data_IF_146357286847
#
_entry.id   IF_146357286847
#
_cell.length_a   1.000
_cell.length_b   1.000
_cell.length_c   1.000
_cell.angle_alpha   90.00
_cell.angle_beta   90.00
_cell.angle_gamma   90.00
#
_symmetry.space_group_name_H-M   'P 1'
#
loop_
_entity.id
_entity.type
_entity.pdbx_description
1 polymer ?
#
# COMPACT_ATOMS: atom_id res chain seq x y z
N UNK A 1 3.01 17.07 24.64
CA UNK A 1 2.12 16.60 25.03
C UNK A 1 1.38 17.58 24.18
N UNK A 2 1.27 18.33 24.08
CA UNK A 2 -0.36 19.87 23.43
C UNK A 2 0.46 19.60 21.96
N UNK A 3 1.46 19.49 21.30
CA UNK A 3 1.32 19.24 19.89
C UNK A 3 0.95 18.08 19.24
N UNK A 4 1.04 16.62 20.27
CA UNK A 4 0.55 15.38 19.95
C UNK A 4 -1.15 15.96 20.13
N UNK A 5 -1.43 16.09 21.40
CA UNK A 5 -3.29 16.47 21.36
C UNK A 5 -3.80 17.15 20.63
N UNK A 6 -2.75 18.22 19.67
CA UNK A 6 -3.40 19.01 18.48
C UNK A 6 -3.46 17.81 17.28
N UNK A 7 -2.32 16.94 16.79
CA UNK A 7 -2.42 15.86 16.14
C UNK A 7 -3.35 15.20 16.35
N UNK A 8 -4.12 14.68 17.26
CA UNK A 8 -5.23 13.75 17.66
C UNK A 8 -6.41 14.33 17.61
N UNK A 9 -6.74 15.77 17.53
CA UNK A 9 -7.52 16.49 17.83
C UNK A 9 -7.96 16.43 15.78
N UNK A 10 -6.90 16.76 15.11
CA UNK A 10 -6.75 16.74 13.32
C UNK A 10 -6.73 15.76 12.86
N UNK A 11 -6.21 14.54 13.46
CA UNK A 11 -6.64 13.27 12.62
C UNK A 11 -8.00 12.75 13.01
N UNK A 12 -8.84 13.04 14.58
CA UNK A 12 -10.02 12.95 14.59
C UNK A 12 -11.18 13.36 13.44
N UNK A 13 -10.75 14.91 13.21
CA UNK A 13 -11.87 15.41 12.20
C UNK A 13 -11.34 15.25 10.81
N UNK A 14 -10.11 14.50 10.33
CA UNK A 14 -9.70 13.99 9.47
C UNK A 14 -10.54 12.73 8.82
N UNK A 15 -10.74 11.81 10.18
CA UNK A 15 -10.92 10.69 9.84
C UNK A 15 -12.40 10.38 9.98
N UNK A 16 -13.31 11.61 10.76
CA UNK A 16 -14.46 11.03 11.58
C UNK A 16 -14.50 10.66 12.62
N UNK A 17 -13.47 9.65 13.18
CA UNK A 17 -13.71 9.05 14.34
C UNK A 17 -13.75 10.21 15.60
N UNK A 18 -13.97 9.46 16.78
CA UNK A 18 -14.25 10.12 17.99
C UNK A 18 -12.66 9.94 19.10
N UNK A 19 -12.22 9.24 18.93
CA UNK A 19 -10.74 9.42 19.72
C UNK A 19 -9.61 8.83 18.62
N UNK A 20 -8.03 8.92 19.08
CA UNK A 20 -6.95 8.69 18.51
C UNK A 20 -5.93 7.84 19.79
N UNK A 21 -5.58 6.72 19.39
CA UNK A 21 -4.52 5.90 19.87
C UNK A 21 -3.25 6.41 19.09
N UNK A 22 -2.19 6.83 19.54
CA UNK A 22 -1.06 7.39 19.05
C UNK A 22 0.29 6.16 19.51
N UNK A 23 -0.08 5.50 20.19
CA UNK A 23 0.88 4.77 20.44
C UNK A 23 1.30 3.59 19.49
N UNK A 24 0.81 2.82 18.35
CA UNK A 24 1.33 2.08 17.57
C UNK A 24 2.31 2.78 16.49
N UNK A 25 3.56 2.14 16.26
CA UNK A 25 4.27 2.54 15.85
C UNK A 25 4.43 2.32 14.35
N UNK A 26 3.73 1.39 13.66
CA UNK A 26 4.08 0.61 12.41
C UNK A 26 1.95 0.41 11.71
N UNK A 27 1.75 0.68 10.71
CA UNK A 27 0.63 0.47 10.35
C UNK A 27 0.13 -1.02 10.52
N UNK A 28 1.05 -2.05 10.25
CA UNK A 28 0.93 -3.14 10.84
C UNK A 28 0.68 -3.43 12.88
N UNK A 29 0.98 -2.74 12.77
CA UNK A 29 0.66 -2.37 14.84
C UNK A 29 -0.51 -1.75 14.76
N UNK A 30 -0.83 -0.97 14.06
CA UNK A 30 -2.03 -0.02 14.12
C UNK A 30 -3.74 -1.30 13.87
N UNK A 31 -3.37 -2.24 13.44
CA UNK A 31 -4.01 -2.97 12.97
C UNK A 31 -3.76 -4.03 14.21
N UNK A 32 -2.89 -4.52 14.63
CA UNK A 32 -3.25 -5.39 15.43
C UNK A 32 -3.47 -4.60 16.78
N UNK A 33 -3.33 -3.19 17.22
CA UNK A 33 -3.52 -2.55 18.10
C UNK A 33 -5.34 -2.35 18.67
N UNK A 34 -5.83 -1.97 16.91
CA UNK A 34 -7.51 -1.85 16.80
C UNK A 34 -8.03 -3.34 16.63
N UNK A 35 -7.76 -4.37 16.63
CA UNK A 35 -8.28 -5.75 16.38
C UNK A 35 -8.48 -5.76 18.45
N UNK A 36 -6.91 -5.60 18.86
CA UNK A 36 -7.47 -5.92 20.58
C UNK A 36 -8.47 -4.97 20.99
N UNK A 37 -8.32 -3.78 20.75
CA UNK A 37 -9.59 -2.97 20.64
C UNK A 37 -11.44 -3.66 20.37
N UNK A 38 -11.32 -4.08 19.28
CA UNK A 38 -12.38 -4.47 19.32
C UNK A 38 -12.53 -5.71 20.06
N UNK A 39 -11.42 -6.86 20.11
CA UNK A 39 -11.68 -7.98 21.12
C UNK A 39 -12.09 -7.52 22.23
N UNK A 40 -11.23 -6.69 22.69
CA UNK A 40 -11.54 -6.46 24.16
C UNK A 40 -13.22 -5.63 24.19
N UNK A 41 -13.56 -5.02 23.44
CA UNK A 41 -15.05 -4.61 23.15
C UNK A 41 -15.86 -5.52 23.18
N UNK A 42 -15.93 -6.61 22.72
CA UNK A 42 -16.50 -7.98 22.72
C UNK A 42 -16.66 -8.59 24.33
N UNK A 43 -15.23 -8.95 24.62
CA UNK A 43 -15.14 -8.80 26.27
C UNK A 43 -15.96 -8.85 27.28
N UNK A 44 -15.80 -7.15 26.89
CA UNK A 44 -16.62 -6.39 27.84
C UNK A 44 -17.96 -6.11 28.17
N UNK A 45 -18.58 -6.63 27.02
CA UNK A 45 -20.33 -7.32 26.57
C UNK A 45 -20.41 -8.67 27.16
N UNK A 46 -19.64 -9.46 27.32
CA UNK A 46 -19.73 -11.05 27.53
C UNK A 46 -20.00 -11.56 26.13
N UNK A 47 -19.52 -10.89 24.87
CA UNK A 47 -19.06 -11.93 23.73
C UNK A 47 -17.46 -12.30 23.25
N UNK A 48 -16.84 -12.44 24.21
CA UNK A 48 -15.53 -12.94 23.85
C UNK A 48 -15.66 -13.61 23.51
N UNK A 49 -16.38 -14.83 22.72
CA UNK A 49 -16.61 -15.90 21.95
C UNK A 49 -16.34 -15.17 20.41
N UNK A 50 -16.65 -13.99 20.15
CA UNK A 50 -16.54 -13.32 19.13
C UNK A 50 -14.95 -13.51 18.59
N UNK A 51 -14.91 -14.62 17.50
CA UNK A 51 -13.52 -14.53 17.34
C UNK A 51 -12.82 -14.74 15.27
N UNK A 52 -14.13 -14.56 15.02
CA UNK A 52 -14.27 -14.87 13.75
C UNK A 52 -13.69 -12.99 13.28
N UNK A 53 -12.80 -13.42 11.78
CA UNK A 53 -12.31 -12.26 11.36
C UNK A 53 -12.32 -12.48 9.65
N UNK A 54 -13.35 -11.61 8.96
CA UNK A 54 -13.60 -11.28 7.21
C UNK A 54 -12.59 -11.11 7.12
N UNK A 55 -11.75 -11.27 5.90
CA UNK A 55 -10.61 -10.65 5.09
C UNK A 55 -11.12 -10.71 3.44
N UNK A 56 -11.24 -9.87 2.57
CA UNK A 56 -11.37 -9.63 1.82
C UNK A 56 -9.78 -10.02 0.58
N UNK A 57 -10.08 -11.26 -0.01
CA UNK A 57 -8.67 -11.51 -0.84
C UNK A 57 -7.90 -10.43 -1.33
N UNK A 58 -8.25 -9.54 -1.61
CA UNK A 58 -7.41 -8.39 -2.25
C UNK A 58 -6.90 -7.83 -0.65
N UNK A 59 -6.96 -7.68 0.33
CA UNK A 59 -6.72 -7.26 1.57
C UNK A 59 -5.19 -7.15 1.43
N UNK A 60 -4.24 -6.09 1.91
CA UNK A 60 -3.12 -6.44 2.21
C UNK A 60 -2.32 -7.42 3.03
N UNK A 61 -1.46 -8.28 3.07
CA UNK A 61 -0.62 -9.57 3.83
C UNK A 61 -0.68 -9.03 5.12
N UNK A 62 -0.84 -7.63 5.61
CA UNK A 62 -0.42 -7.77 7.53
C UNK A 62 -1.97 -7.70 7.81
N UNK A 63 -3.08 -7.58 6.70
CA UNK A 63 -4.33 -7.72 7.40
C UNK A 63 -4.32 -9.10 8.37
N UNK A 64 -4.26 -9.94 7.40
CA UNK A 64 -4.83 -11.78 8.19
C UNK A 64 -3.36 -12.02 8.85
N UNK A 65 -2.14 -11.28 9.14
CA UNK A 65 -1.02 -11.76 9.89
C UNK A 65 -1.44 -10.65 11.03
N UNK A 66 -1.99 -10.04 10.87
CA UNK A 66 -2.11 -9.03 12.49
C UNK A 66 -3.62 -9.82 12.94
N UNK A 67 -4.88 -10.28 12.51
CA UNK A 67 -5.50 -11.01 12.88
C UNK A 67 -5.08 -11.92 13.38
N UNK A 68 -4.61 -12.81 12.90
CA UNK A 68 -3.80 -14.25 13.76
C UNK A 68 -3.24 -13.99 14.98
N UNK A 69 -2.17 -12.66 14.94
CA UNK A 69 -1.30 -12.36 16.01
C UNK A 69 -2.74 -12.08 17.40
N UNK A 70 -3.85 -11.09 16.95
CA UNK A 70 -4.43 -10.81 18.08
C UNK A 70 -5.23 -12.14 18.69
N UNK A 71 -5.32 -13.49 17.63
CA UNK A 71 -6.00 -14.47 18.44
C UNK A 71 -7.24 -14.56 17.31
N UNK A 72 -6.87 -14.22 16.66
CA UNK A 72 -8.93 -14.57 15.02
C UNK A 72 -8.73 -15.34 14.38
N UNK A 73 -9.54 -16.28 14.13
CA UNK A 73 -9.89 -16.84 12.94
C UNK A 73 -10.05 -16.00 11.59
N UNK A 74 -8.92 -16.15 10.69
CA UNK A 74 -9.29 -16.19 9.46
C UNK A 74 -10.36 -16.32 8.30
N UNK A 75 -11.25 -16.11 8.22
CA UNK A 75 -12.25 -16.93 6.88
C UNK A 75 -12.18 -15.07 5.80
N UNK A 76 -11.84 -15.92 4.20
CA UNK A 76 -11.27 -15.13 3.62
C UNK A 76 -12.56 -15.04 3.18
N UNK A 77 -13.10 -13.39 2.57
CA UNK A 77 -13.96 -13.26 1.52
C UNK A 77 -13.68 -12.95 -0.18
N UNK A 78 -14.10 -13.44 -0.90
CA UNK A 78 -13.90 -13.79 -2.16
C UNK A 78 -14.37 -12.10 -2.83
N UNK A 79 -13.67 -12.00 -4.54
CA UNK A 79 -13.80 -10.71 -4.79
C UNK A 79 -14.70 -10.94 -6.26
N UNK A 80 -15.35 -10.63 -6.70
CA UNK A 80 -16.21 -10.29 -7.73
C UNK A 80 -15.23 -10.38 -9.27
N UNK A 81 -15.13 -10.39 -10.13
CA UNK A 81 -14.48 -9.60 -11.20
C UNK A 81 -14.27 -8.79 -11.87
N UNK A 82 -14.36 -7.75 -11.07
CA UNK A 82 -14.44 -6.43 -11.02
C UNK A 82 -13.40 -6.30 -10.13
N UNK A 83 -12.86 -6.71 -9.56
CA UNK A 83 -12.04 -6.71 -8.16
C UNK A 83 -12.72 -5.82 -6.86
N UNK A 84 -14.23 -6.29 -6.90
CA UNK A 84 -14.74 -5.20 -5.40
C UNK A 84 -14.89 -7.04 -4.70
N UNK A 85 -15.17 -6.44 -3.65
CA UNK A 85 -15.72 -7.48 -2.30
C UNK A 85 -17.20 -8.20 -2.86
N UNK A 86 -16.71 -9.54 -2.44
CA UNK A 86 -18.38 -10.05 -3.04
C UNK A 86 -19.14 -10.01 -2.22
N UNK A 87 -20.36 -9.03 -2.36
CA UNK A 87 -21.47 -8.89 -1.22
C UNK A 87 -22.18 -10.44 -1.20
N UNK A 88 -22.39 -11.19 -2.06
CA UNK A 88 -22.96 -12.35 -2.13
C UNK A 88 -22.35 -13.44 -0.81
N UNK A 89 -20.87 -13.34 -1.23
CA UNK A 89 -20.17 -14.42 -0.52
C UNK A 89 -19.88 -13.54 1.02
N UNK A 90 -20.32 -12.85 1.52
CA UNK A 90 -19.44 -12.00 2.38
C UNK A 90 -21.03 -12.30 3.08
N UNK A 91 -21.86 -11.67 2.95
CA UNK A 91 -23.32 -12.33 3.67
C UNK A 91 -23.31 -13.59 3.63
N UNK A 92 -23.22 -14.49 2.82
CA UNK A 92 -22.85 -16.00 3.89
C UNK A 92 -21.85 -16.18 4.42
N UNK A 93 -21.02 -16.19 4.65
CA UNK A 93 -19.54 -15.58 5.62
C UNK A 93 -19.94 -15.30 6.73
N UNK A 94 -20.65 -13.78 6.76
CA UNK A 94 -21.27 -13.57 7.91
C UNK A 94 -22.54 -14.38 8.56
N UNK A 95 -23.23 -14.75 7.88
CA UNK A 95 -24.60 -16.05 8.19
C UNK A 95 -23.70 -16.89 8.58
N UNK A 96 -22.92 -17.53 7.87
CA UNK A 96 -22.16 -18.84 8.87
C UNK A 96 -21.81 -18.75 10.12
N UNK A 97 -20.64 -17.33 10.07
CA UNK A 97 -19.74 -17.07 11.39
C UNK A 97 -21.06 -16.61 12.50
N UNK A 98 -22.06 -15.74 11.99
CA UNK A 98 -23.32 -16.03 12.83
C UNK A 98 -23.10 -15.09 14.56
N UNK A 99 -22.90 -15.80 15.57
CA UNK A 99 -22.59 -15.14 16.95
C UNK A 99 -20.87 -15.09 17.25
N UNK A 100 -20.46 -16.01 16.29
CA UNK A 100 -19.14 -15.59 16.54
C UNK A 100 -18.37 -14.82 15.60
N UNK A 101 -19.04 -14.05 14.18
CA UNK A 101 -18.59 -13.05 14.01
C UNK A 101 -17.70 -11.73 15.03
N UNK A 102 -16.85 -11.11 15.08
CA UNK A 102 -15.58 -10.43 15.45
C UNK A 102 -15.85 -9.35 14.93
N UNK A 103 -15.13 -9.34 13.13
CA UNK A 103 -14.78 -8.33 12.26
C UNK A 103 -14.52 -8.60 11.14
N UNK A 104 -14.77 -7.56 10.62
CA UNK A 104 -14.05 -7.23 9.24
C UNK A 104 -12.64 -6.84 8.90
N UNK A 105 -12.35 -6.60 8.21
CA UNK A 105 -11.08 -5.83 7.63
C UNK A 105 -11.31 -5.39 6.34
N UNK A 106 -11.31 -4.37 5.58
CA UNK A 106 -11.59 -3.93 4.42
C UNK A 106 -10.18 -3.12 4.09
N UNK A 107 -10.06 -2.29 3.44
CA UNK A 107 -9.15 -1.51 2.59
C UNK A 107 -10.26 -0.40 1.79
N UNK A 108 -10.38 0.87 1.83
CA UNK A 108 -10.82 2.04 1.51
C UNK A 108 -10.47 3.27 0.56
N UNK A 109 -10.04 3.42 -0.47
CA UNK A 109 -10.54 2.36 -1.83
C UNK A 109 -9.47 1.36 -1.62
N UNK A 110 -10.11 0.09 -2.38
CA UNK A 110 -9.97 -1.12 -2.26
C UNK A 110 -8.30 -1.06 -2.65
N UNK A 111 -7.17 -2.05 -2.43
CA UNK A 111 -5.81 -2.62 -2.53
C UNK A 111 -5.86 -2.38 -4.05
N UNK A 112 -6.91 -2.55 -4.89
CA UNK A 112 -7.09 -2.57 -6.31
C UNK A 112 -6.73 -0.95 -7.08
N UNK A 113 -7.53 0.05 -6.05
CA UNK A 113 -7.00 1.27 -6.23
C UNK A 113 -8.30 1.60 -7.08
N UNK A 114 -9.35 1.15 -6.06
CA UNK A 114 -10.83 1.09 -6.89
C UNK A 114 -11.86 2.09 -5.78
N UNK A 115 -12.74 3.01 -5.61
CA UNK A 115 -13.74 3.39 -5.18
C UNK A 115 -15.32 2.04 -4.90
N UNK A 116 -14.87 0.74 -4.68
CA UNK A 116 -15.89 -0.06 -4.26
C UNK A 116 -17.11 0.85 -3.48
N UNK A 117 -18.65 0.65 -4.31
CA UNK A 117 -19.88 1.78 -4.57
C UNK A 117 -20.62 1.54 -3.38
N UNK A 118 -20.18 -0.13 -2.81
CA UNK A 118 -20.81 -0.87 -1.86
C UNK A 118 -20.24 -0.62 -0.35
N UNK A 119 -19.58 0.00 -0.24
CA UNK A 119 -18.74 -0.10 1.07
C UNK A 119 -19.06 -0.26 2.44
N UNK A 120 -20.27 1.03 2.37
CA UNK A 120 -21.61 0.94 3.38
C UNK A 120 -21.79 -0.08 3.53
N UNK A 121 -22.53 -0.58 2.72
CA UNK A 121 -23.47 -2.30 2.72
C UNK A 121 -22.24 -3.20 3.13
N UNK A 122 -21.31 -2.81 3.08
CA UNK A 122 -19.99 -3.98 3.52
C UNK A 122 -20.23 -3.87 5.35
N UNK A 123 -20.40 -2.56 5.24
CA UNK A 123 -19.94 -2.67 7.12
C UNK A 123 -21.59 -2.52 7.59
N UNK A 124 -22.86 -2.38 7.03
CA UNK A 124 -23.94 -3.12 7.39
C UNK A 124 -24.25 -4.09 7.56
N UNK A 125 -23.65 -5.10 6.56
CA UNK A 125 -23.59 -6.37 6.73
C UNK A 125 -23.34 -6.51 7.76
N UNK A 126 -21.66 -6.54 8.47
CA UNK A 126 -20.88 -7.08 9.23
C UNK A 126 -21.61 -6.42 11.08
N UNK A 127 -21.95 -5.32 10.96
CA UNK A 127 -22.86 -4.94 12.21
C UNK A 127 -23.91 -4.93 12.69
N UNK A 128 -24.94 -5.95 11.44
CA UNK A 128 -26.20 -7.05 11.37
C UNK A 128 -25.86 -8.11 12.49
N UNK A 129 -24.54 -8.22 12.19
CA UNK A 129 -24.14 -10.10 12.65
C UNK A 129 -23.73 -9.55 13.94
N UNK A 130 -23.67 -8.21 14.23
CA UNK A 130 -23.17 -7.99 16.14
C UNK A 130 -21.42 -7.68 15.70
N UNK A 131 -20.63 -7.75 14.54
CA UNK A 131 -18.90 -7.56 14.06
C UNK A 131 -18.81 -5.85 14.45
N UNK A 132 -17.75 -5.64 13.92
CA UNK A 132 -16.87 -4.20 14.12
C UNK A 132 -16.04 -4.47 12.84
N UNK A 133 -16.46 -3.00 12.25
CA UNK A 133 -15.65 -2.63 10.79
C UNK A 133 -14.15 -2.38 11.11
N UNK A 134 -13.18 -2.45 10.85
CA UNK A 134 -11.85 -2.42 10.96
C UNK A 134 -11.59 -2.32 9.87
N UNK A 135 -11.48 -0.88 9.15
CA UNK A 135 -10.85 -0.04 7.95
C UNK A 135 -9.18 -0.01 7.72
N UNK A 136 -8.55 -0.70 7.32
CA UNK A 136 -7.16 -0.22 6.54
C UNK A 136 -7.16 1.02 6.20
N UNK A 137 -6.36 2.25 6.99
CA UNK A 137 -6.30 3.54 6.21
C UNK A 137 -4.75 3.55 5.64
N UNK A 138 -4.11 2.98 5.22
CA UNK A 138 -2.93 3.15 4.12
C UNK A 138 -3.09 3.76 2.90
N UNK A 139 -4.69 3.89 2.30
CA UNK A 139 -5.16 4.65 1.34
C UNK A 139 -5.91 5.61 1.32
N UNK A 140 -5.76 6.74 2.41
CA UNK A 140 -6.18 7.85 2.89
C UNK A 140 -5.67 8.87 2.12
N UNK A 141 -4.78 8.87 1.53
CA UNK A 141 -4.33 10.02 0.41
C UNK A 141 -5.71 9.89 -0.41
N UNK A 142 -6.17 9.14 -0.69
CA UNK A 142 -7.42 9.44 -1.60
C UNK A 142 -9.10 9.33 -1.02
N UNK A 143 -8.82 9.74 0.53
CA UNK A 143 -9.80 10.11 1.43
C UNK A 143 -10.01 11.42 1.54
N UNK A 144 -8.44 11.93 2.58
CA UNK A 144 -8.81 12.81 3.08
C UNK A 144 -9.42 14.49 2.65
N UNK A 145 -9.92 15.16 2.80
CA UNK A 145 -10.83 16.16 2.61
C UNK A 145 -11.65 16.14 1.44
N UNK A 146 -12.49 14.87 1.39
CA UNK A 146 -13.27 14.23 0.49
C UNK A 146 -14.25 13.36 1.13
N UNK A 147 -13.80 12.41 1.79
CA UNK A 147 -14.50 11.42 2.02
C UNK A 147 -13.95 11.12 3.92
N UNK A 148 -14.41 10.29 4.57
CA UNK A 148 -13.70 9.85 5.80
C UNK A 148 -14.13 8.18 6.27
N UNK A 149 -13.23 7.70 6.99
CA UNK A 149 -13.34 6.08 7.65
C UNK A 149 -15.24 6.27 8.09
N UNK A 150 -14.76 7.10 9.25
CA UNK A 150 -16.06 7.11 10.42
C UNK A 150 -17.41 7.84 9.67
N UNK A 151 -17.18 8.21 8.37
CA UNK A 151 -18.78 8.61 7.82
C UNK A 151 -19.18 7.69 6.99
N UNK A 152 -17.98 6.67 6.40
CA UNK A 152 -18.59 5.40 5.57
C UNK A 152 -19.09 4.19 6.31
N UNK A 153 -18.77 4.17 8.30
CA UNK A 153 -19.07 3.30 8.91
C UNK A 153 -18.28 2.36 9.40
N UNK A 154 -17.28 2.80 9.69
CA UNK A 154 -15.87 1.89 9.99
C UNK A 154 -15.98 2.16 11.86
N UNK A 155 -15.27 1.62 12.63
CA UNK A 155 -15.65 1.34 13.66
C UNK A 155 -14.33 1.90 14.21
N UNK A 156 -12.95 1.35 13.84
CA UNK A 156 -11.68 1.71 13.58
C UNK A 156 -10.82 1.77 12.55
N UNK A 157 -9.59 2.82 12.35
CA UNK A 157 -8.95 2.70 10.91
C UNK A 157 -7.25 2.46 12.27
N UNK A 158 -6.30 2.05 11.15
CA UNK A 158 -5.46 2.64 11.22
C UNK A 158 -4.70 3.98 10.07
N UNK A 159 -3.74 4.66 10.46
CA UNK A 159 -3.32 5.51 9.47
C UNK A 159 -1.51 5.76 9.25
N UNK A 160 -1.36 5.10 7.86
CA UNK A 160 0.11 5.33 7.86
C UNK A 160 0.88 7.07 7.89
N UNK A 161 0.96 7.41 8.94
CA UNK A 161 1.41 8.85 8.98
C UNK A 161 2.75 8.67 7.65
N UNK A 162 3.69 7.69 7.60
CA UNK A 162 4.77 7.61 7.08
C UNK A 162 4.18 7.14 5.42
N UNK A 163 3.21 6.97 4.67
CA UNK A 163 2.66 7.27 3.41
C UNK A 163 1.73 9.10 3.44
N UNK A 164 0.61 8.66 3.76
CA UNK A 164 -0.39 9.78 3.65
C UNK A 164 0.23 11.15 4.06
N UNK A 165 1.10 10.66 5.37
CA UNK A 165 0.95 11.86 6.03
C UNK A 165 2.62 12.49 6.48
N UNK A 166 3.60 12.15 5.45
CA UNK A 166 4.70 13.25 4.91
C UNK A 166 5.61 12.68 6.01
N UNK A 167 5.66 11.44 7.17
CA UNK A 167 6.95 11.10 7.68
C UNK A 167 7.61 10.23 6.80
N UNK A 168 9.05 9.71 6.12
CA UNK A 168 9.89 9.80 5.41
C UNK A 168 9.82 8.09 5.46
N UNK A 169 9.76 7.62 4.44
CA UNK A 169 10.07 6.02 3.94
C UNK A 169 11.10 5.41 4.74
N UNK A 170 12.18 5.79 4.37
CA UNK A 170 13.76 6.02 4.97
C UNK A 170 14.40 4.81 4.76
N UNK A 171 14.24 4.29 3.73
CA UNK A 171 14.92 2.52 3.39
C UNK A 171 14.15 1.63 3.69
N UNK A 172 12.61 1.62 4.29
CA UNK A 172 12.17 0.65 5.11
C UNK A 172 11.65 0.84 6.65
N UNK A 173 11.47 2.23 6.94
CA UNK A 173 11.22 2.67 8.35
C UNK A 173 11.79 3.93 8.68
N UNK A 174 11.46 4.91 9.77
CA UNK A 174 10.53 4.54 10.64
C UNK A 174 9.17 5.10 10.43
N UNK A 175 7.92 4.27 10.53
CA UNK A 175 6.82 4.41 11.16
C UNK A 175 6.18 4.85 12.02
N UNK A 176 4.77 5.29 11.64
CA UNK A 176 3.59 5.91 12.74
C UNK A 176 2.76 5.30 12.15
N UNK A 177 1.69 4.36 13.10
CA UNK A 177 0.40 3.51 12.81
C UNK A 177 -0.79 4.31 13.70
N UNK A 178 -1.24 5.59 14.53
CA UNK A 178 -1.90 5.59 15.04
C UNK A 178 -3.30 5.41 14.65
N UNK A 179 -4.40 5.04 15.93
CA UNK A 179 -5.49 4.14 15.39
C UNK A 179 -6.47 5.35 15.50
N UNK A 180 -7.19 5.61 14.69
CA UNK A 180 -8.47 6.50 14.87
C UNK A 180 -9.54 5.59 15.38
N UNK A 181 -10.40 6.00 16.49
CA UNK A 181 -11.55 5.24 16.80
C UNK A 181 -13.01 5.79 16.61
N UNK A 182 -14.28 5.07 17.13
CA UNK A 182 -15.53 5.33 17.50
C UNK A 182 -15.10 5.38 19.14
N UNK A 183 -16.47 6.05 19.39
CA UNK A 183 -16.44 6.30 21.22
C UNK A 183 -16.74 5.18 22.04
N UNK A 184 -17.30 4.34 20.96
CA UNK A 184 -17.52 2.62 22.03
C UNK A 184 -15.84 2.01 22.00
N UNK A 185 -15.11 2.12 21.44
CA UNK A 185 -13.81 1.21 21.50
C UNK A 185 -12.62 2.49 21.67
N UNK A 186 -13.29 3.39 22.37
CA UNK A 186 -12.37 4.26 23.22
C UNK A 186 -11.49 4.19 24.60
N UNK A 187 -12.14 3.57 25.19
CA UNK A 187 -12.36 2.88 26.23
C UNK A 187 -11.28 1.63 26.33
N UNK A 188 -10.91 0.88 24.98
CA UNK A 188 -10.85 -0.13 24.72
C UNK A 188 -9.43 -0.51 24.09
N UNK A 189 -8.50 1.00 23.54
CA UNK A 189 -7.54 0.58 22.90
C UNK A 189 -5.96 0.90 23.66
N UNK A 190 -5.18 0.20 23.44
CA UNK A 190 -4.43 0.24 24.29
C UNK A 190 -3.05 1.28 24.88
N UNK A 191 -3.38 1.41 26.17
CA UNK A 191 -2.99 2.29 27.15
C UNK A 191 -1.06 1.75 27.69
N UNK A 192 -0.22 2.16 28.24
CA UNK A 192 0.99 2.18 28.82
C UNK A 192 0.51 1.76 30.26
N UNK A 193 1.69 0.81 30.60
CA UNK A 193 1.70 0.17 31.98
C UNK A 193 2.71 1.22 32.94
N UNK A 194 3.56 1.55 32.42
CA UNK A 194 4.78 2.46 33.04
C UNK A 194 4.49 3.64 33.61
N UNK A 195 4.60 4.35 31.91
CA UNK A 195 4.50 5.95 32.34
C UNK A 195 2.75 6.02 32.17
N UNK A 196 2.27 6.92 33.20
CA UNK A 196 0.99 7.33 33.51
C UNK A 196 1.18 8.94 33.04
N UNK A 197 0.00 9.10 31.86
CA UNK A 197 -0.16 10.58 31.24
C UNK A 197 -1.56 11.22 31.56
N UNK A 198 -1.63 12.27 31.63
CA UNK A 198 -2.83 12.77 31.90
C UNK A 198 -3.26 12.86 30.05
N UNK A 199 -4.72 12.25 30.24
CA UNK A 199 -5.15 12.65 28.62
C UNK A 199 -5.22 11.20 28.06
N UNK A 200 -4.43 10.33 28.42
CA UNK A 200 -4.50 9.07 27.38
C UNK A 200 -5.50 8.24 27.84
N UNK A 201 -6.12 7.71 27.02
CA UNK A 201 -7.56 7.29 26.45
C UNK A 201 -7.67 6.24 27.34
N UNK A 202 -6.97 5.29 27.68
CA UNK A 202 -6.91 3.96 28.99
C UNK A 202 -5.44 3.78 29.51
N UNK A 203 -5.27 3.64 30.31
CA UNK A 203 -3.70 2.78 31.41
C UNK A 203 -3.54 1.33 30.95
N UNK A 204 -4.53 0.30 30.36
CA UNK A 204 -4.56 -1.15 30.46
C UNK A 204 -3.52 -1.52 28.83
N UNK A 205 -2.68 -2.68 29.17
CA UNK A 205 -1.90 -2.95 27.77
C UNK A 205 -0.72 -1.89 27.58
N UNK A 206 0.22 -2.58 26.35
CA UNK A 206 0.87 -1.56 25.76
C UNK A 206 1.04 -2.54 24.28
N UNK A 207 0.90 -2.39 23.23
CA UNK A 207 1.36 -2.23 21.98
C UNK A 207 2.81 -1.77 21.65
N UNK A 208 3.41 -0.91 22.33
CA UNK A 208 4.75 -0.24 22.12
C UNK A 208 5.56 0.05 23.21
N UNK A 209 6.67 0.00 23.01
CA UNK A 209 7.19 0.03 24.78
C UNK A 209 7.36 1.32 24.67
N UNK A 210 6.92 2.04 24.29
CA UNK A 210 6.70 3.80 24.64
C UNK A 210 5.09 4.00 24.37
N UNK A 211 5.15 5.20 26.05
CA UNK A 211 3.45 5.84 25.39
C UNK A 211 2.93 6.09 24.00
N UNK A 212 4.08 6.75 23.46
CA UNK A 212 3.22 7.30 21.88
C UNK A 212 4.09 7.24 21.09
N UNK A 213 4.61 5.62 20.73
CA UNK A 213 5.73 5.04 19.97
C UNK A 213 7.01 6.14 19.58
N UNK A 214 7.13 6.45 18.27
CA UNK A 214 7.99 6.94 17.89
C UNK A 214 7.96 8.76 17.93
N UNK A 215 7.45 9.20 19.31
CA UNK A 215 6.86 10.50 19.30
C UNK A 215 7.79 11.94 18.92
N UNK A 216 9.28 11.45 18.61
CA UNK A 216 9.81 12.93 17.87
C UNK A 216 9.89 12.54 16.40
N UNK A 217 8.85 11.73 15.51
CA UNK A 217 8.72 11.89 13.92
C UNK A 217 7.26 12.36 13.98
N UNK A 218 6.93 12.32 14.96
CA UNK A 218 5.09 13.27 15.07
C UNK A 218 5.01 14.31 14.40
N UNK A 219 6.08 15.41 14.82
CA UNK A 219 5.62 17.01 14.28
C UNK A 219 5.65 16.90 12.88
N UNK A 220 6.33 16.05 12.20
CA UNK A 220 6.23 15.72 10.72
C UNK A 220 4.96 15.98 10.00
N UNK A 221 4.25 14.82 10.85
CA UNK A 221 2.48 15.00 9.95
C UNK A 221 1.87 16.42 10.66
N UNK A 222 2.16 16.68 12.30
CA UNK A 222 1.54 18.21 12.99
C UNK A 222 2.11 19.22 11.73
N UNK A 223 3.16 19.33 11.30
CA UNK A 223 3.45 20.50 10.29
C UNK A 223 2.89 20.41 9.05
N UNK A 224 2.87 18.98 8.50
CA UNK A 224 2.24 18.64 7.13
C UNK A 224 0.58 19.46 7.08
N UNK A 225 -0.34 18.98 8.15
CA UNK A 225 -1.53 19.57 8.09
C UNK A 225 -1.58 20.99 8.46
N UNK A 226 -0.87 21.22 9.42
CA UNK A 226 -1.06 22.62 9.88
C UNK A 226 -0.48 23.30 8.58
N UNK A 227 0.63 23.38 7.58
CA UNK A 227 0.79 24.42 6.37
C UNK A 227 -0.52 24.15 5.25
N UNK A 228 -0.23 22.01 5.23
CA UNK A 228 -1.22 22.33 3.99
C UNK A 228 -2.96 23.03 4.55
N UNK A 229 -3.66 23.20 5.82
CA UNK A 229 -4.59 23.34 6.10
C UNK A 229 -6.07 22.57 5.02
N UNK A 230 -7.22 22.49 5.92
CA UNK A 230 -8.47 22.12 5.35
C UNK A 230 -8.57 22.05 3.37
N UNK A 231 -8.54 22.95 2.87
CA UNK A 231 -8.17 23.27 1.64
C UNK A 231 -6.75 22.45 0.91
N UNK A 232 -5.83 22.81 1.34
CA UNK A 232 -4.28 22.20 0.81
C UNK A 232 -4.70 20.83 1.34
N UNK A 233 -5.29 20.08 2.51
CA UNK A 233 -5.14 18.98 2.47
C UNK A 233 -6.14 17.87 1.76
N UNK A 234 -7.84 18.83 0.74
CA UNK A 234 -8.41 18.38 0.06
C UNK A 234 -7.90 18.55 -1.08
N UNK A 235 -6.72 19.48 -1.80
CA UNK A 235 -6.99 19.77 -2.96
C UNK A 235 -5.22 18.42 -3.02
N UNK A 236 -4.64 18.28 -1.94
CA UNK A 236 -3.72 16.90 -2.05
C UNK A 236 -4.44 15.33 -2.50
N UNK A 237 -5.53 15.34 -1.89
CA UNK A 237 -6.32 14.30 -2.68
C UNK A 237 -6.65 13.81 -4.03
N UNK A 238 -7.21 15.32 -4.10
CA UNK A 238 -7.45 15.68 -5.96
C UNK A 238 -6.90 15.89 -6.86
N UNK A 239 -5.62 15.97 -6.53
CA UNK A 239 -4.48 15.81 -7.06
C UNK A 239 -3.39 14.47 -7.32
N UNK A 240 -3.81 14.24 -6.23
CA UNK A 240 -3.15 12.15 -6.23
C UNK A 240 -4.18 11.26 -7.12
N UNK A 241 -5.56 11.44 -6.78
CA UNK A 241 -6.42 11.05 -7.96
C UNK A 241 -6.20 11.28 -9.56
N UNK A 242 -6.43 12.59 -9.79
CA UNK A 242 -5.84 13.15 -11.05
C UNK A 242 -5.23 12.87 -11.38
N UNK A 243 -3.36 12.53 -10.99
CA UNK A 243 -2.16 12.17 -11.10
C UNK A 243 -2.43 10.67 -11.90
N UNK A 244 -2.78 9.68 -10.79
CA UNK A 244 -3.51 8.28 -11.08
C UNK A 244 -4.19 8.46 -12.06
N UNK A 245 -5.18 9.35 -12.82
CA UNK A 245 -6.21 8.70 -13.70
C UNK A 245 -5.42 9.26 -15.04
N UNK A 246 -4.31 10.52 -14.84
CA UNK A 246 -3.69 10.62 -16.08
C UNK A 246 -3.16 9.70 -16.51
N UNK A 247 -1.92 9.29 -15.32
CA UNK A 247 -1.47 7.95 -16.11
C UNK A 247 -2.03 6.30 -16.42
N UNK A 248 -3.32 6.32 -15.81
CA UNK A 248 -3.89 5.08 -16.24
C UNK A 248 -4.53 5.61 -17.58
N UNK A 249 -5.21 7.06 -17.63
CA UNK A 249 -5.43 7.15 -19.13
C UNK A 249 -4.67 6.84 -20.25
N UNK A 250 -3.22 7.47 -20.29
CA UNK A 250 -2.28 7.96 -21.16
C UNK A 250 -1.95 6.17 -21.37
N UNK A 251 -1.90 5.03 -20.39
CA UNK A 251 -1.04 4.10 -20.72
C UNK A 251 -2.45 2.67 -20.91
N UNK A 252 -3.66 2.99 -20.29
CA UNK A 252 -4.42 2.11 -20.62
C UNK A 252 -4.51 1.17 -22.41
N UNK A 253 -3.98 1.83 -24.27
CA UNK A 253 -3.82 1.45 -25.05
C UNK A 253 -2.75 0.40 -24.77
N UNK A 254 -1.49 0.65 -23.78
CA UNK A 254 -0.79 0.33 -24.25
C UNK A 254 -0.64 -1.09 -23.32
N UNK A 255 -0.62 -0.75 -21.98
CA UNK A 255 -0.83 -1.72 -20.57
C UNK A 255 -2.77 -1.43 -20.11
N UNK A 256 -3.57 -2.64 -20.77
CA UNK A 256 -4.59 -2.79 -20.11
C UNK A 256 -4.90 -2.23 -18.28
N UNK A 257 -5.32 -1.22 -18.02
CA UNK A 257 -5.40 -1.11 -16.92
C UNK A 257 -6.74 -2.08 -15.92
N UNK A 258 -6.49 -3.10 -15.02
CA UNK A 258 -7.16 -3.84 -14.37
C UNK A 258 -8.17 -4.04 -14.43
N UNK A 259 -8.31 -2.89 -13.30
CA UNK A 259 -9.92 -2.48 -12.09
C UNK A 259 -10.10 -1.32 -12.50
N UNK A 260 -11.27 -0.73 -12.95
CA UNK A 260 -11.77 0.37 -12.64
C UNK A 260 -12.85 1.07 -11.69
N UNK A 261 -13.11 1.77 -11.25
CA UNK A 261 -14.54 1.88 -10.57
C UNK A 261 -15.57 2.70 -11.99
N UNK A 262 -16.21 3.39 -11.35
CA UNK A 262 -17.23 4.25 -12.11
C UNK A 262 -16.97 5.11 -12.83
N UNK A 263 -17.56 4.83 -14.16
CA UNK A 263 -17.31 5.78 -15.31
C UNK A 263 -15.82 5.52 -15.96
N UNK A 264 -15.05 4.50 -15.47
CA UNK A 264 -13.73 3.88 -15.89
C UNK A 264 -12.53 4.86 -15.19
N UNK A 265 -13.02 5.03 -13.84
CA UNK A 265 -11.97 5.91 -13.05
C UNK A 265 -11.14 5.03 -12.21
N UNK A 266 -10.24 5.31 -12.05
CA UNK A 266 -9.37 4.86 -10.46
C UNK A 266 -8.80 5.80 -9.33
N UNK A 267 -8.83 5.50 -8.33
CA UNK A 267 -8.59 6.06 -7.55
C UNK A 267 -6.99 7.38 -7.17
N UNK A 268 -6.67 6.91 -6.15
CA UNK A 268 -4.62 7.31 -6.23
C UNK A 268 -3.80 6.49 -6.87
N UNK A 269 -4.62 5.29 -7.22
CA UNK A 269 -3.23 4.57 -7.95
C UNK A 269 -4.05 3.81 -8.68
N UNK A 270 -3.30 2.68 -10.16
CA UNK A 270 -3.86 1.53 -10.65
C UNK A 270 -2.88 0.64 -11.25
N UNK A 271 -3.80 -0.54 -11.50
CA UNK A 271 -2.93 -1.84 -11.80
C UNK A 271 -2.81 -2.35 -13.43
N UNK A 272 -1.75 -1.78 -13.51
CA UNK A 272 -1.28 -2.29 -14.95
C UNK A 272 -1.14 -3.66 -15.56
N UNK A 273 -1.84 -4.04 -16.37
CA UNK A 273 -1.96 -5.93 -16.15
C UNK A 273 -1.13 -6.07 -17.66
N UNK A 274 0.10 -6.64 -16.93
CA UNK A 274 1.40 -7.36 -18.08
C UNK A 274 1.21 -9.14 -18.59
N UNK A 275 -0.01 -9.62 -17.43
CA UNK A 275 -0.13 -10.86 -17.98
C UNK A 275 -0.12 -11.24 -19.47
N UNK A 276 -1.43 -10.73 -19.82
CA UNK A 276 -0.91 -10.97 -21.44
C UNK A 276 -0.02 -10.78 -22.46
N UNK A 277 0.67 -9.72 -22.12
CA UNK A 277 1.59 -9.18 -22.69
C UNK A 277 2.92 -10.66 -22.21
N UNK A 278 3.16 -11.04 -20.95
CA UNK A 278 3.67 -12.30 -20.79
C UNK A 278 3.46 -13.31 -21.27
N UNK A 279 1.87 -13.15 -21.70
CA UNK A 279 1.77 -14.77 -22.62
C UNK A 279 2.02 -15.13 -23.93
N UNK A 280 1.95 -13.29 -24.28
CA UNK A 280 1.93 -13.11 -25.94
C UNK A 280 3.59 -13.56 -26.19
N UNK A 281 4.49 -12.49 -25.65
CA UNK A 281 5.99 -12.12 -25.88
C UNK A 281 6.85 -12.86 -25.14
N UNK A 282 6.59 -13.38 -24.13
CA UNK A 282 7.63 -14.39 -22.94
C UNK A 282 7.84 -12.98 -21.87
N UNK A 283 7.57 -11.75 -22.20
CA UNK A 283 8.53 -10.86 -21.42
C UNK A 283 7.41 -10.46 -20.15
N UNK A 284 7.81 -10.20 -18.92
CA UNK A 284 7.54 -10.41 -17.87
C UNK A 284 7.59 -9.01 -16.94
N UNK A 285 6.90 -8.69 -16.11
CA UNK A 285 6.62 -7.56 -15.25
C UNK A 285 8.09 -7.05 -14.37
N UNK A 286 8.49 -8.07 -14.19
CA UNK A 286 10.47 -7.98 -13.62
C UNK A 286 11.26 -7.59 -15.04
N UNK A 287 10.79 -7.90 -15.97
CA UNK A 287 11.58 -7.59 -17.23
C UNK A 287 11.38 -6.07 -17.63
N UNK A 288 10.20 -5.41 -17.40
CA UNK A 288 9.69 -4.21 -17.20
C UNK A 288 10.48 -3.43 -15.87
N UNK A 289 10.16 -4.05 -15.16
CA UNK A 289 10.35 -3.05 -13.58
C UNK A 289 12.08 -2.71 -13.70
N UNK A 290 12.89 -3.93 -14.10
CA UNK A 290 14.44 -3.95 -14.22
C UNK A 290 14.87 -2.88 -15.71
N UNK A 291 13.68 -2.93 -16.40
CA UNK A 291 14.10 -2.03 -17.12
C UNK A 291 13.97 -0.76 -17.06
N UNK A 292 12.98 0.11 -16.71
CA UNK A 292 12.73 0.83 -15.96
C UNK A 292 13.66 1.51 -14.81
N UNK A 293 15.34 0.69 -14.43
CA UNK A 293 16.03 1.44 -13.71
C UNK A 293 17.08 2.40 -15.09
N UNK A 294 17.03 1.54 -16.12
CA UNK A 294 18.03 2.24 -17.15
C UNK A 294 17.20 3.41 -17.93
N UNK A 295 16.13 3.91 -17.61
CA UNK A 295 14.86 4.61 -18.27
C UNK A 295 14.99 5.74 -16.55
N UNK A 296 16.13 5.46 -15.87
CA UNK A 296 16.15 6.29 -14.13
C UNK A 296 14.78 6.70 -13.56
N UNK A 297 14.06 5.33 -13.34
CA UNK A 297 12.92 5.27 -12.61
C UNK A 297 12.88 3.80 -11.58
N UNK A 298 12.80 3.78 -9.98
CA UNK A 298 12.26 2.98 -9.20
C UNK A 298 11.15 2.61 -10.02
N UNK A 299 11.06 0.83 -9.95
CA UNK A 299 9.68 0.22 -10.67
C UNK A 299 8.50 0.91 -9.50
N UNK A 300 7.55 0.82 -9.87
CA UNK A 300 6.20 0.52 -8.92
C UNK A 300 6.45 -0.66 -8.17
N UNK A 301 4.62 -1.07 -7.44
CA UNK A 301 4.80 -2.13 -6.90
C UNK A 301 4.59 -3.49 -7.70
N UNK A 302 4.90 -4.24 -7.74
CA UNK A 302 4.95 -5.60 -8.39
C UNK A 302 4.70 -6.72 -7.59
N UNK A 303 3.78 -7.39 -8.93
CA UNK A 303 2.92 -8.72 -8.51
C UNK A 303 2.29 -8.78 -7.20
N UNK A 304 1.51 -7.37 -6.47
CA UNK A 304 0.96 -7.52 -5.52
C UNK A 304 -0.37 -5.96 -6.17
N UNK A 305 -1.48 -6.26 -5.45
CA UNK A 305 -2.32 -7.18 -5.14
C UNK A 305 -2.29 -8.57 -6.42
N UNK A 306 -2.51 -8.29 -7.49
CA UNK A 306 -2.43 -9.53 -8.17
C UNK A 306 -0.50 -9.54 -8.88
N UNK A 307 -0.55 -11.03 -8.79
CA UNK A 307 0.89 -11.32 -9.66
C UNK A 307 0.87 -11.37 -10.98
N UNK A 308 1.69 -10.78 -11.45
CA UNK A 308 2.24 -10.66 -12.81
C UNK A 308 1.58 -9.11 -12.97
N UNK A 309 1.65 -8.41 -12.55
CA UNK A 309 1.04 -6.93 -12.30
C UNK A 309 1.87 -5.98 -12.01
N UNK A 310 1.90 -4.35 -12.34
CA UNK A 310 2.57 -3.38 -12.28
C UNK A 310 1.47 -2.47 -11.49
N UNK A 311 1.21 -2.11 -10.42
CA UNK A 311 0.37 -1.12 -9.36
C UNK A 311 1.05 0.39 -9.04
N UNK A 312 0.87 1.38 -9.64
CA UNK A 312 1.32 2.59 -9.99
C UNK A 312 1.03 3.54 -9.43
N UNK A 313 1.14 4.43 -7.93
CA UNK A 313 1.00 5.50 -7.44
C UNK A 313 1.81 6.87 -7.05
N UNK A 314 1.09 7.96 -7.93
CA UNK A 314 2.30 9.26 -8.27
C UNK A 314 2.11 9.74 -7.78
N UNK A 315 1.40 9.77 -6.48
CA UNK A 315 1.10 10.79 -5.49
C UNK A 315 0.75 12.47 -6.11
N UNK A 316 0.61 13.11 -5.19
CA UNK A 316 0.23 14.59 -5.73
C UNK A 316 1.46 15.68 -5.99
N UNK A 317 2.57 14.88 -5.24
CA UNK A 317 3.61 15.79 -5.18
C UNK A 317 4.52 15.71 -6.35
N UNK A 318 4.14 14.54 -7.42
CA UNK A 318 4.82 14.62 -8.94
C UNK A 318 4.41 15.45 -9.47
N UNK A 319 5.36 16.26 -10.30
CA UNK A 319 4.72 16.87 -11.27
C UNK A 319 4.50 16.65 -12.74
N UNK A 320 3.41 17.34 -13.22
CA UNK A 320 3.43 16.68 -14.55
C UNK A 320 4.71 16.63 -15.45
N UNK A 321 5.42 16.98 -15.43
CA UNK A 321 6.82 16.18 -16.47
C UNK A 321 7.29 15.25 -15.94
N UNK A 322 7.31 15.23 -14.77
CA UNK A 322 7.72 13.64 -14.13
C UNK A 322 6.87 12.52 -14.33
N UNK A 323 5.78 12.76 -14.30
CA UNK A 323 4.46 12.26 -14.88
C UNK A 323 4.19 11.26 -16.63
N UNK A 324 5.01 12.44 -17.48
CA UNK A 324 4.73 12.48 -18.71
C UNK A 324 6.34 11.40 -18.74
N UNK A 325 7.20 11.78 -18.27
CA UNK A 325 8.86 10.84 -18.24
C UNK A 325 8.40 9.61 -18.26
N UNK A 326 7.45 9.42 -16.70
CA UNK A 326 7.48 7.82 -16.64
C UNK A 326 6.67 7.18 -17.77
N UNK A 327 5.07 8.18 -18.18
CA UNK A 327 4.44 7.70 -19.19
C UNK A 327 5.39 7.41 -20.46
N UNK A 328 6.10 8.03 -20.98
CA UNK A 328 7.07 8.22 -22.27
C UNK A 328 8.20 6.95 -22.21
N UNK A 329 8.37 6.70 -20.61
CA UNK A 329 9.35 5.86 -20.12
C UNK A 329 8.63 3.79 -20.58
N UNK A 330 7.58 4.15 -19.83
CA UNK A 330 6.75 2.70 -19.73
C UNK A 330 6.09 2.69 -21.43
N UNK A 331 5.78 3.95 -22.59
CA UNK A 331 5.47 3.65 -23.98
C UNK A 331 7.01 3.34 -24.56
N UNK A 332 7.87 3.67 -24.28
CA UNK A 332 9.08 3.16 -24.83
C UNK A 332 10.10 1.64 -24.39
N UNK A 333 9.08 0.81 -23.39
CA UNK A 333 9.41 -0.15 -23.07
C UNK A 333 8.02 -1.10 -23.97
N UNK A 334 7.12 -0.47 -24.24
CA UNK A 334 6.16 -1.14 -24.62
C UNK A 334 6.36 -1.59 -26.27
N UNK A 335 7.00 -0.47 -26.75
CA UNK A 335 7.75 -0.98 -28.25
C UNK A 335 8.94 -1.28 -28.25
N UNK A 336 9.81 -1.47 -26.96
CA UNK A 336 10.77 -2.37 -26.86
C UNK A 336 10.35 -4.35 -26.79
N UNK A 337 9.14 -4.06 -26.38
CA UNK A 337 8.34 -5.40 -26.36
C UNK A 337 7.83 -5.72 -27.77
N UNK A 338 7.32 -4.72 -27.99
CA UNK A 338 6.93 -5.21 -29.43
C UNK A 338 7.75 -6.08 -30.67
N UNK A 339 9.29 -5.44 -29.96
CA UNK A 339 10.82 -5.80 -31.18
C UNK A 339 10.16 -6.89 -30.93
N UNK A 340 10.57 -7.56 -29.72
CA UNK A 340 10.70 -8.94 -28.96
C UNK A 340 9.57 -9.54 -30.00
N UNK A 341 8.68 -9.32 -29.90
CA UNK A 341 7.09 -10.11 -30.22
C UNK A 341 7.48 -10.27 -31.67
N UNK A 342 8.05 -9.04 -32.77
CA UNK A 342 8.12 -9.37 -34.34
C UNK A 342 9.75 -10.17 -34.29
N UNK A 343 10.23 -10.31 -33.55
CA UNK A 343 11.39 -11.03 -33.90
C UNK A 343 12.69 -10.52 -33.79
N UNK A 344 12.31 -8.89 -33.80
CA UNK A 344 13.77 -7.99 -34.39
C UNK A 344 14.76 -8.57 -32.84
N UNK A 345 14.57 -8.78 -32.13
CA UNK A 345 15.27 -8.68 -30.96
C UNK A 345 14.87 -10.75 -30.13
N UNK A 346 16.21 -11.06 -30.22
CA UNK A 346 15.64 -12.62 -29.58
C UNK A 346 15.10 -12.51 -27.84
N UNK A 347 14.14 -13.35 -27.71
CA UNK A 347 13.67 -13.31 -26.46
C UNK A 347 14.60 -13.53 -25.39
N UNK A 348 16.03 -13.94 -25.51
CA UNK A 348 16.90 -14.44 -24.17
C UNK A 348 17.87 -13.13 -24.37
N UNK A 349 18.01 -11.92 -25.63
CA UNK A 349 19.02 -11.53 -25.49
C UNK A 349 18.31 -10.25 -25.95
N UNK A 350 17.36 -9.60 -25.04
CA UNK A 350 17.38 -8.58 -25.54
C UNK A 350 17.19 -7.35 -24.49
N UNK A 351 16.97 -5.90 -24.64
CA UNK A 351 17.44 -4.65 -23.36
C UNK A 351 16.72 -4.95 -21.85
N UNK A 352 15.42 -6.12 -22.67
CA UNK A 352 14.28 -5.89 -21.30
C UNK A 352 14.80 -7.05 -20.28
N UNK A 353 15.47 -8.29 -21.04
CA UNK A 353 15.33 -9.20 -19.78
C UNK A 353 17.19 -9.34 -19.45
N UNK A 354 18.15 -8.45 -20.31
CA UNK A 354 19.31 -8.18 -19.71
C UNK A 354 19.72 -6.69 -19.08
N UNK A 355 18.34 -6.30 -18.74
CA UNK A 355 18.65 -5.02 -17.48
C UNK A 355 18.31 -5.32 -16.07
N UNK A 356 18.78 -4.50 -15.31
CA UNK A 356 19.56 -3.09 -15.40
C UNK A 356 20.45 -3.15 -16.17
N UNK A 357 21.28 -2.55 -16.72
CA UNK A 357 22.85 -1.92 -17.73
C UNK A 357 23.86 -1.37 -16.85
N UNK A 358 25.05 -2.06 -16.70
CA UNK A 358 25.70 -1.34 -15.40
C UNK A 358 26.83 -0.57 -16.06
N UNK A 359 27.59 0.49 -15.67
CA UNK A 359 28.40 1.30 -15.73
C UNK A 359 29.51 0.52 -16.39
N UNK A 360 30.52 -0.63 -16.21
CA UNK A 360 31.45 -1.45 -16.56
C UNK A 360 30.95 -1.94 -18.09
N UNK A 361 29.60 -2.21 -18.23
CA UNK A 361 29.72 -2.89 -19.66
C UNK A 361 29.32 -1.82 -21.07
N UNK A 362 29.73 -0.65 -20.57
CA UNK A 362 30.55 0.28 -21.76
C UNK A 362 31.63 0.22 -22.21
N UNK A 363 32.42 -0.35 -21.50
CA UNK A 363 33.91 -0.40 -21.64
C UNK A 363 34.14 -2.31 -21.62
N UNK A 364 33.41 -3.40 -21.63
CA UNK A 364 32.89 -4.66 -22.29
C UNK A 364 32.94 -4.80 -23.54
N UNK A 365 33.36 -5.71 -24.37
CA UNK A 365 32.83 -6.60 -25.27
C UNK A 365 31.64 -6.36 -25.82
N UNK A 366 30.62 -6.04 -26.63
CA UNK A 366 29.31 -5.60 -26.48
C UNK A 366 28.92 -6.78 -27.83
N UNK A 367 28.36 -7.96 -27.10
CA UNK A 367 27.46 -9.17 -28.30
C UNK A 367 26.17 -8.78 -28.20
N UNK A 368 25.41 -7.94 -28.13
CA UNK A 368 24.29 -7.85 -28.06
C UNK A 368 23.51 -7.23 -28.87
N UNK A 369 22.56 -7.93 -29.88
CA UNK A 369 21.70 -7.23 -30.80
C UNK A 369 21.04 -5.79 -30.70
N UNK A 370 21.15 -5.13 -30.14
CA UNK A 370 21.13 -3.84 -29.37
C UNK A 370 21.73 -2.72 -29.39
N UNK A 371 22.04 -1.63 -29.15
CA UNK A 371 23.33 -0.73 -29.64
C UNK A 371 23.25 -0.22 -27.94
N UNK A 372 24.73 0.16 -27.32
CA UNK A 372 25.09 0.63 -25.63
C UNK A 372 23.66 1.79 -25.62
N UNK A 373 23.77 2.99 -26.50
CA UNK A 373 22.89 3.66 -26.33
C UNK A 373 21.84 3.44 -26.23
N UNK A 374 20.43 2.49 -27.11
CA UNK A 374 19.53 1.90 -26.29
C UNK A 374 19.80 0.81 -24.93
N UNK A 375 20.80 0.18 -24.82
CA UNK A 375 20.67 -0.10 -23.64
C UNK A 375 20.84 0.95 -21.95
N UNK A 376 21.69 2.06 -22.03
CA UNK A 376 22.06 2.66 -21.03
C UNK A 376 21.11 4.08 -21.34
N UNK A 377 21.23 4.60 -22.24
CA UNK A 377 20.53 5.55 -21.98
C UNK A 377 19.09 6.04 -23.47
N UNK A 378 18.67 4.81 -23.11
CA UNK A 378 17.02 5.07 -23.58
C UNK A 378 15.91 6.41 -23.59
N UNK A 379 16.26 7.16 -22.67
CA UNK A 379 15.71 8.45 -22.38
C UNK A 379 16.85 9.44 -22.64
N UNK A 380 17.92 9.37 -23.45
CA UNK A 380 18.67 10.66 -23.39
C UNK A 380 20.07 10.51 -22.63
N UNK A 381 20.79 11.36 -22.64
CA UNK A 381 21.63 11.48 -21.09
C UNK A 381 22.07 12.06 -20.22
N UNK A 382 21.18 12.77 -20.28
CA UNK A 382 20.77 14.10 -19.06
C UNK A 382 20.40 13.16 -17.42
N UNK A 383 21.20 13.56 -16.83
CA UNK A 383 20.84 13.42 -15.24
C UNK A 383 20.78 11.72 -14.62
N UNK A 384 21.62 10.88 -15.39
CA UNK A 384 21.83 9.57 -15.37
C UNK A 384 21.92 8.78 -14.15
N UNK A 385 21.75 8.31 -13.70
CA UNK A 385 21.46 7.62 -12.63
C UNK A 385 21.88 5.81 -12.65
N UNK A 386 23.06 5.02 -12.47
CA UNK A 386 23.48 3.93 -12.51
C UNK A 386 23.29 3.18 -11.68
N UNK A 387 22.75 1.78 -12.11
CA UNK A 387 22.82 0.75 -11.37
C UNK A 387 24.06 -0.07 -11.09
N UNK A 388 24.17 -0.23 -9.61
CA UNK A 388 24.91 -0.61 -9.32
C UNK A 388 25.87 -2.03 -9.20
N UNK A 389 24.82 -2.65 -9.83
CA UNK A 389 24.75 -4.23 -9.99
C UNK A 389 23.77 -4.95 -10.82
N UNK A 390 24.46 -5.65 -11.96
CA UNK A 390 23.35 -6.78 -12.34
C UNK A 390 22.05 -7.07 -11.78
N UNK A 391 21.07 -7.76 -12.62
CA UNK A 391 19.94 -7.97 -11.89
C UNK A 391 20.61 -9.47 -11.22
N UNK A 392 19.73 -9.30 -9.84
CA UNK A 392 19.56 -10.01 -8.58
C UNK A 392 19.67 -11.52 -8.73
N UNK A 393 20.40 -12.65 -8.56
CA UNK A 393 19.91 -14.18 -8.60
C UNK A 393 19.09 -14.40 -7.32
N UNK A 394 17.78 -14.09 -7.11
CA UNK A 394 16.95 -14.50 -5.88
C UNK A 394 16.89 -15.74 -5.85
N UNK A 395 17.00 -16.59 -6.56
CA UNK A 395 17.05 -18.31 -6.06
C UNK A 395 18.22 -18.88 -5.59
N UNK A 396 19.42 -18.32 -6.03
CA UNK A 396 20.77 -18.05 -6.05
C UNK A 396 21.09 -18.24 -3.93
N UNK A 397 20.47 -16.63 -3.94
CA UNK A 397 20.79 -16.22 -2.54
C UNK A 397 19.70 -17.22 -1.13
N UNK A 398 18.74 -17.93 -1.52
CA UNK A 398 18.10 -18.18 -0.71
C UNK A 398 18.69 -19.89 -0.43
N UNK A 399 19.59 -20.36 -1.40
CA UNK A 399 19.88 -21.43 -1.20
C UNK A 399 21.31 -21.44 -0.53
N UNK A 400 22.19 -19.94 -0.55
CA UNK A 400 23.42 -19.69 -0.39
C UNK A 400 23.51 -19.14 0.97
N UNK A 401 22.62 -18.80 1.88
CA UNK A 401 22.38 -17.54 2.70
C UNK A 401 23.26 -17.54 3.58
N UNK A 402 23.99 -16.12 3.14
CA UNK A 402 25.44 -15.52 3.63
C UNK A 402 24.51 -13.99 4.32
N UNK A 403 24.30 -13.73 5.99
CA UNK A 403 23.85 -12.43 6.44
C UNK A 403 24.62 -11.70 7.69
N UNK A 404 26.06 -11.59 7.11
CA UNK A 404 27.13 -11.41 7.22
C UNK A 404 28.13 -10.82 6.50
N UNK A 405 28.96 -9.77 6.74
CA UNK A 405 29.89 -9.55 5.90
C UNK A 405 31.34 -10.77 5.40
N UNK A 406 31.01 -11.05 4.34
CA UNK A 406 32.03 -12.28 4.04
C UNK A 406 33.37 -12.08 4.44
N UNK A 407 33.93 -12.73 5.03
CA UNK A 407 35.38 -12.37 5.21
C UNK A 407 36.27 -12.40 4.09
N UNK A 408 36.98 -11.03 4.32
CA UNK A 408 38.34 -10.00 3.32
C UNK A 408 38.79 -11.26 2.70
N UNK A 409 39.54 -12.72 3.37
CA UNK A 409 39.96 -13.72 2.51
C UNK A 409 39.29 -14.46 1.85
N UNK A 410 37.88 -14.05 1.67
CA UNK A 410 37.17 -14.85 0.33
C UNK A 410 37.32 -13.86 -1.14
N UNK A 411 37.04 -12.32 -0.95
CA UNK A 411 36.81 -11.33 -1.53
C UNK A 411 38.55 -11.38 -2.41
N UNK A 412 39.45 -12.13 -2.25
CA UNK A 412 41.00 -11.90 -2.85
C UNK A 412 40.74 -13.95 -3.48
#
# INVERSE_FOLDING_TARGET
>A
QQMIAQLADWLVKLTGYDAVCMQPNSGAQGEYAGLLAIRHYHESRNEGHRDICLIPASAHGTNPASAHMAGMQVVVVACDKNGNIDLTDLRAKAEQAGDNLSCIMVTYPSTHGVYEETIREVCEVVHQFGGQVYLDGANMNAQVGITSPGFIGADVSHLNLHKTFCIPHGGGGPGMGPIGVKAHLAPFVPGHSVVQIEGMLTRQGAVSAAPFGSASILPISWMYIRMMGAEGLKKASQVAILNANYIASRLQDAFPVLYTGRDGRVAHECILDIRPLKEETGISELDIAKRLIDYGFHAPTMSFPVAGTLMVEPTESESKVELDRFIDAMLAIRAEIDQVKVGVWPLEDNPLVNAPHIQSELVAEWVHPYSREVAVFPAGVADKYWPTVKRLDDVYGDRNLFCSCVPISEYQ
#
